data_IF_459183924835
#
_entry.id   IF_459183924835
#
_cell.length_a   1.000
_cell.length_b   1.000
_cell.length_c   1.000
_cell.angle_alpha   90.00
_cell.angle_beta   90.00
_cell.angle_gamma   90.00
#
_symmetry.space_group_name_H-M   'P 1'
#
loop_
_entity.id
_entity.type
_entity.pdbx_description
1 polymer ?
#
# COMPACT_ATOMS: atom_id res chain seq x y z
N UNK A 1 -6.37 23.66 -14.20
CA UNK A 1 -7.60 24.26 -13.21
C UNK A 1 -6.68 25.59 -12.44
N UNK A 2 -7.04 26.66 -12.43
CA UNK A 2 -6.50 28.50 -12.00
C UNK A 2 -6.25 27.89 -10.46
N UNK A 3 -4.92 28.15 -9.92
CA UNK A 3 -4.26 27.79 -8.13
C UNK A 3 -5.12 29.10 -7.13
N UNK A 4 -5.55 30.26 -8.16
CA UNK A 4 -6.79 30.76 -7.17
C UNK A 4 -7.75 30.40 -6.86
N UNK A 5 -8.79 29.27 -7.89
CA UNK A 5 -9.65 28.67 -7.32
C UNK A 5 -9.34 27.24 -5.94
N UNK A 6 -8.06 26.86 -6.32
CA UNK A 6 -7.56 25.71 -5.54
C UNK A 6 -7.80 26.24 -3.59
N UNK A 7 -6.95 27.84 -3.85
CA UNK A 7 -7.15 28.10 -2.78
C UNK A 7 -8.08 28.76 -2.17
N UNK A 8 -9.20 29.35 -2.89
CA UNK A 8 -10.67 30.11 -2.57
C UNK A 8 -11.50 28.61 -2.15
N UNK A 9 -11.39 27.42 -2.32
CA UNK A 9 -12.10 26.21 -2.12
C UNK A 9 -10.87 24.99 -0.93
N UNK A 10 -10.19 25.98 -0.31
CA UNK A 10 -9.55 25.49 0.32
C UNK A 10 -9.30 23.90 0.03
N UNK A 11 -8.38 23.44 -0.77
CA UNK A 11 -8.57 22.48 -1.32
C UNK A 11 -7.00 21.56 -0.46
N UNK A 12 -6.28 22.50 0.07
CA UNK A 12 -4.98 22.40 0.39
C UNK A 12 -5.10 21.52 2.35
N UNK A 13 -6.09 22.34 2.41
CA UNK A 13 -7.02 22.01 3.61
C UNK A 13 -7.55 21.06 3.88
N UNK A 14 -8.09 20.08 2.88
CA UNK A 14 -8.80 18.78 2.25
C UNK A 14 -7.84 17.85 2.14
N UNK A 15 -6.73 18.20 1.44
CA UNK A 15 -5.57 17.46 1.32
C UNK A 15 -5.00 17.01 2.66
N UNK A 16 -4.75 17.98 3.77
CA UNK A 16 -4.36 17.76 4.90
C UNK A 16 -5.39 17.10 5.68
N UNK A 17 -6.63 17.13 5.45
CA UNK A 17 -7.50 15.97 6.38
C UNK A 17 -7.55 14.83 5.64
N UNK A 18 -7.52 14.75 4.50
CA UNK A 18 -7.22 13.21 4.28
C UNK A 18 -5.90 12.28 4.23
N UNK A 19 -4.97 13.35 4.50
CA UNK A 19 -3.64 12.43 5.06
C UNK A 19 -3.53 12.34 6.40
N UNK A 20 -4.14 12.47 7.08
CA UNK A 20 -4.14 11.99 8.03
C UNK A 20 -5.18 10.77 8.40
N UNK A 21 -5.67 10.36 7.25
CA UNK A 21 -6.38 9.03 7.36
C UNK A 21 -5.19 7.87 6.07
N UNK A 22 -4.12 8.08 6.05
CA UNK A 22 -3.40 7.53 4.76
C UNK A 22 -2.23 6.91 6.31
N UNK A 23 -2.32 5.53 5.61
CA UNK A 23 -1.56 4.57 6.73
C UNK A 23 -0.18 4.53 6.00
N UNK A 24 0.39 4.67 5.02
CA UNK A 24 1.60 4.46 4.37
C UNK A 24 1.89 6.07 3.70
N UNK A 25 3.39 6.16 3.68
CA UNK A 25 3.98 7.12 2.79
C UNK A 25 3.79 7.32 1.59
N UNK A 26 3.64 6.11 1.19
CA UNK A 26 3.33 6.60 -0.68
C UNK A 26 2.04 6.82 -0.30
N UNK A 27 0.76 6.64 0.44
CA UNK A 27 -0.84 7.05 0.30
C UNK A 27 -0.47 8.91 0.22
N UNK A 28 0.18 9.00 1.26
CA UNK A 28 0.81 10.54 1.81
C UNK A 28 1.19 11.20 0.82
N UNK A 29 1.94 10.48 -0.03
CA UNK A 29 2.58 11.34 -1.50
C UNK A 29 1.56 11.50 -2.32
N UNK A 30 0.90 10.55 -2.38
CA UNK A 30 -0.46 10.53 -3.43
C UNK A 30 -1.62 11.69 -3.26
N UNK A 31 -1.59 12.12 -1.97
CA UNK A 31 -2.74 12.67 -1.44
C UNK A 31 -1.82 14.32 -1.68
N UNK A 32 -0.57 14.40 -1.21
CA UNK A 32 -0.17 15.72 -1.41
C UNK A 32 0.14 16.26 -3.29
N UNK A 33 0.09 15.27 -4.12
CA UNK A 33 0.14 15.09 -5.44
C UNK A 33 -0.80 15.07 -5.85
N UNK A 34 -2.44 15.23 -5.19
CA UNK A 34 -3.84 15.06 -5.71
C UNK A 34 -4.35 16.28 -6.41
N UNK A 35 -3.93 16.12 -7.62
CA UNK A 35 -5.25 17.75 -8.23
C UNK A 35 -6.60 17.63 -8.84
N UNK A 36 -7.27 18.25 -8.81
CA UNK A 36 -8.52 18.23 -9.53
C UNK A 36 -8.06 18.04 -11.06
N UNK A 37 -9.22 16.91 -11.48
CA UNK A 37 -9.13 16.52 -12.74
C UNK A 37 -10.24 17.56 -13.42
N UNK A 38 -10.44 17.22 -15.19
CA UNK A 38 -11.61 17.88 -16.04
C UNK A 38 -11.98 16.70 -16.99
N UNK A 39 -11.36 15.44 -16.44
CA UNK A 39 -11.69 14.20 -17.51
C UNK A 39 -12.08 13.65 -16.80
N UNK A 40 -13.50 13.21 -17.74
CA UNK A 40 -14.48 12.99 -17.26
C UNK A 40 -14.30 11.17 -16.86
N UNK A 41 -13.62 10.45 -17.35
CA UNK A 41 -13.30 8.91 -17.57
C UNK A 41 -12.75 8.97 -16.23
N UNK A 42 -11.26 10.06 -15.53
CA UNK A 42 -10.85 9.86 -14.66
C UNK A 42 -11.17 9.86 -13.15
N UNK A 43 -12.70 10.88 -13.22
CA UNK A 43 -13.76 11.48 -12.42
C UNK A 43 -14.08 9.95 -12.38
N UNK A 44 -14.62 9.47 -13.06
CA UNK A 44 -15.77 8.68 -13.08
C UNK A 44 -15.14 7.71 -12.48
N UNK A 45 -13.48 6.78 -12.61
CA UNK A 45 -13.07 6.05 -12.12
C UNK A 45 -12.41 6.23 -10.96
N UNK A 46 -11.93 7.36 -10.61
CA UNK A 46 -11.76 7.73 -8.65
C UNK A 46 -12.82 7.44 -7.92
N UNK A 47 -14.33 7.97 -8.38
CA UNK A 47 -15.40 8.05 -7.48
C UNK A 47 -15.92 6.64 -7.66
N UNK A 48 -15.49 5.79 -8.95
CA UNK A 48 -16.01 4.29 -8.31
C UNK A 48 -14.80 3.62 -7.76
N UNK A 49 -13.91 3.65 -7.46
CA UNK A 49 -12.90 3.19 -6.50
C UNK A 49 -13.36 3.77 -5.45
N UNK A 50 -13.22 4.83 -5.34
CA UNK A 50 -13.75 4.88 -3.63
C UNK A 50 -15.31 4.61 -2.96
N UNK A 51 -16.36 4.62 -4.37
CA UNK A 51 -17.43 3.95 -3.74
C UNK A 51 -17.05 2.23 -3.41
N UNK A 52 -16.23 1.29 -4.27
CA UNK A 52 -16.27 0.04 -4.20
C UNK A 52 -15.25 0.11 -2.56
N UNK A 53 -14.63 0.94 -2.37
CA UNK A 53 -13.68 1.15 -1.08
C UNK A 53 -14.51 1.48 0.17
N UNK A 54 -15.68 2.20 0.01
CA UNK A 54 -16.84 2.11 0.82
C UNK A 54 -17.82 0.97 0.81
N UNK A 55 -17.99 0.81 -0.09
CA UNK A 55 -18.70 -0.62 0.27
C UNK A 55 -18.36 -1.58 0.74
N UNK A 56 -16.52 -1.72 0.45
CA UNK A 56 -15.91 -2.88 1.69
C UNK A 56 -15.89 -2.78 2.97
N UNK A 57 -15.55 -1.57 3.72
CA UNK A 57 -15.27 -0.81 4.55
C UNK A 57 -16.95 -1.45 5.60
N UNK A 58 -17.78 -0.69 4.97
CA UNK A 58 -19.42 -0.70 5.07
C UNK A 58 -19.45 -2.83 5.91
N UNK A 59 -19.35 -3.03 4.53
CA UNK A 59 -19.44 -5.17 4.37
C UNK A 59 -19.21 -5.63 5.65
N UNK A 60 -17.73 -5.40 5.62
CA UNK A 60 -16.74 -6.15 6.25
C UNK A 60 -15.86 -5.54 7.08
N UNK A 61 -15.70 -4.23 7.02
CA UNK A 61 -14.88 -3.37 7.99
C UNK A 61 -13.88 -3.06 7.08
N UNK A 62 -12.36 -2.42 7.97
CA UNK A 62 -11.86 -2.07 7.25
C UNK A 62 -10.70 -3.13 6.55
N UNK A 63 -9.91 -2.68 5.72
CA UNK A 63 -8.93 -3.97 4.63
C UNK A 63 -7.83 -3.84 5.97
N UNK A 64 -7.54 -5.39 6.11
CA UNK A 64 -6.22 -5.16 6.92
C UNK A 64 -5.00 -4.98 6.59
N UNK A 65 -4.60 -3.36 6.36
CA UNK A 65 -3.48 -3.03 6.34
C UNK A 65 -2.54 -2.71 7.02
N UNK A 66 -1.78 -3.93 6.80
CA UNK A 66 -0.56 -3.75 8.08
C UNK A 66 0.47 -2.62 7.94
N UNK A 67 1.81 -3.30 7.91
CA UNK A 67 2.86 -2.00 7.89
C UNK A 67 3.39 -2.44 6.46
N UNK A 68 3.17 -1.56 5.57
CA UNK A 68 3.60 -1.10 4.36
C UNK A 68 4.71 -0.13 4.40
N UNK A 69 5.70 -0.71 3.70
CA UNK A 69 7.23 0.04 3.57
C UNK A 69 7.30 0.70 1.91
N UNK A 70 7.79 1.31 1.87
CA UNK A 70 8.81 1.67 0.40
C UNK A 70 9.44 0.68 0.05
N UNK A 71 9.94 -0.34 -0.21
CA UNK A 71 10.82 -1.67 -0.69
C UNK A 71 11.51 -1.50 -1.71
N UNK A 72 11.17 -0.38 -2.62
CA UNK A 72 11.64 0.06 -4.05
C UNK A 72 13.37 -0.22 -3.85
N UNK A 73 13.85 0.27 -3.08
CA UNK A 73 15.32 0.67 -2.92
C UNK A 73 15.73 -0.71 -2.14
N UNK A 74 15.39 -1.24 -1.72
CA UNK A 74 15.58 -2.86 -1.23
C UNK A 74 15.51 -3.79 -2.26
N UNK A 75 14.51 -4.17 -3.22
CA UNK A 75 13.74 -4.21 -4.46
C UNK A 75 15.56 -4.20 -5.05
N UNK A 76 15.94 -3.32 -6.08
CA UNK A 76 16.89 -2.44 -6.13
C UNK A 76 18.25 -3.09 -6.01
N UNK A 77 18.89 -2.79 -4.71
CA UNK A 77 19.92 -3.70 -4.12
C UNK A 77 19.76 -5.11 -4.66
N UNK A 78 18.39 -5.48 -4.16
CA UNK A 78 18.44 -7.40 -4.70
C UNK A 78 19.11 -7.52 -6.13
N UNK A 79 18.04 -6.81 -6.99
CA UNK A 79 18.42 -7.52 -7.81
C UNK A 79 19.68 -6.76 -9.18
N UNK A 80 20.48 -6.24 -8.55
CA UNK A 80 22.03 -6.30 -8.59
C UNK A 80 23.01 -6.79 -7.85
N UNK A 81 22.41 -8.23 -6.54
CA UNK A 81 23.24 -8.76 -6.04
C UNK A 81 23.55 -8.09 -4.67
N UNK A 82 23.28 -7.10 -4.21
CA UNK A 82 23.64 -6.51 -2.94
C UNK A 82 23.28 -7.17 -1.93
N UNK A 83 23.75 -7.21 -0.84
CA UNK A 83 23.46 -7.73 0.54
C UNK A 83 22.66 -6.56 0.92
N UNK A 84 21.24 -7.52 1.62
CA UNK A 84 20.43 -6.66 2.70
C UNK A 84 20.61 -6.80 3.77
N UNK A 85 20.55 -6.06 4.58
CA UNK A 85 20.72 -5.84 6.45
C UNK A 85 19.31 -6.82 6.78
N UNK A 86 19.20 -7.39 8.22
CA UNK A 86 18.17 -7.74 8.23
C UNK A 86 16.69 -6.53 8.71
N UNK A 87 16.92 -5.25 8.50
CA UNK A 87 16.01 -4.48 9.34
C UNK A 87 15.64 -4.19 7.99
N UNK A 88 16.15 -4.57 6.73
CA UNK A 88 15.81 -4.16 5.47
C UNK A 88 14.85 -5.60 5.34
N UNK A 89 15.38 -6.36 5.10
CA UNK A 89 14.55 -7.10 4.95
C UNK A 89 13.14 -7.93 5.89
N UNK A 90 12.90 -7.52 7.00
CA UNK A 90 12.06 -7.67 7.77
C UNK A 90 10.92 -6.35 7.17
N UNK A 91 11.49 -5.09 6.24
CA UNK A 91 10.02 -4.56 6.15
C UNK A 91 9.84 -4.96 4.78
N UNK A 92 10.67 -5.54 3.82
CA UNK A 92 10.10 -6.30 2.92
C UNK A 92 8.81 -7.31 3.49
N UNK A 93 9.50 -8.52 4.10
CA UNK A 93 8.98 -9.04 4.52
C UNK A 93 7.66 -8.91 5.06
N UNK A 94 7.57 -8.02 6.13
CA UNK A 94 5.97 -7.16 6.67
C UNK A 94 5.30 -6.42 5.05
N UNK A 95 5.71 -5.89 4.41
CA UNK A 95 4.79 -5.38 3.17
C UNK A 95 4.75 -6.41 2.09
N UNK A 96 4.58 -7.73 2.06
CA UNK A 96 4.67 -9.03 1.47
C UNK A 96 4.14 -9.61 1.89
N UNK A 97 3.70 -9.53 2.94
CA UNK A 97 2.52 -10.41 3.99
C UNK A 97 1.42 -9.60 4.13
N UNK A 98 1.51 -7.91 4.26
CA UNK A 98 0.63 -7.25 4.24
C UNK A 98 0.07 -6.99 2.94
N UNK A 99 0.41 -7.13 1.71
CA UNK A 99 0.10 -6.91 0.42
C UNK A 99 -0.81 -8.52 -0.36
N UNK A 100 -0.20 -9.96 0.02
CA UNK A 100 -0.71 -11.09 0.90
C UNK A 100 -2.21 -11.16 0.96
N UNK A 101 -2.38 -10.74 2.17
CA UNK A 101 -2.92 -10.61 3.18
C UNK A 101 -4.57 -9.70 2.85
N UNK A 102 -3.90 -8.07 2.26
CA UNK A 102 -4.90 -7.64 1.81
C UNK A 102 -5.64 -7.97 0.27
N UNK A 103 -4.57 -9.02 -0.10
CA UNK A 103 -5.42 -9.52 -1.87
C UNK A 103 -5.93 -10.15 -1.52
N UNK A 104 -6.37 -11.47 -0.47
CA UNK A 104 -7.40 -12.15 -0.03
C UNK A 104 -8.37 -12.55 1.12
N UNK A 105 -8.27 -10.85 1.19
CA UNK A 105 -9.26 -10.49 1.45
C UNK A 105 -9.89 -9.29 0.74
N UNK A 106 -9.49 -9.35 -0.02
CA UNK A 106 -10.34 -8.14 -1.38
C UNK A 106 -10.76 -9.21 -2.38
N UNK A 107 -10.28 -10.34 -2.20
CA UNK A 107 -10.80 -11.60 -2.78
C UNK A 107 -12.22 -12.00 -2.82
N UNK A 108 -12.71 -11.99 -1.25
CA UNK A 108 -14.07 -11.68 -0.98
C UNK A 108 -15.23 -11.02 -1.49
N UNK A 109 -14.93 -10.42 -2.30
CA UNK A 109 -16.12 -9.56 -2.26
C UNK A 109 -16.10 -9.76 -3.86
N UNK A 110 -17.44 -10.05 -4.34
CA UNK A 110 -17.77 -10.08 -6.05
C UNK A 110 -18.07 -8.76 -6.68
N UNK A 111 -18.14 -7.87 -5.80
CA UNK A 111 -18.96 -6.65 -6.32
C UNK A 111 -18.06 -5.42 -6.63
N UNK A 112 -17.12 -5.33 -7.04
CA UNK A 112 -15.90 -4.15 -6.73
C UNK A 112 -14.79 -4.44 -8.01
N UNK A 113 -15.18 -4.21 -9.24
CA UNK A 113 -14.55 -4.74 -10.37
C UNK A 113 -12.80 -3.63 -10.48
N UNK A 114 -13.48 -2.45 -9.91
CA UNK A 114 -12.67 -1.70 -10.39
C UNK A 114 -11.10 -1.91 -9.55
N UNK A 115 -11.49 -1.81 -7.67
CA UNK A 115 -10.74 -2.60 -6.62
C UNK A 115 -10.03 -3.99 -6.93
N UNK A 116 -10.71 -5.07 -7.55
CA UNK A 116 -10.54 -5.99 -7.70
C UNK A 116 -9.34 -5.89 -8.93
N UNK A 117 -9.38 -5.03 -9.72
CA UNK A 117 -8.37 -5.12 -10.88
C UNK A 117 -7.31 -4.70 -10.42
N UNK A 118 -7.14 -3.84 -9.64
CA UNK A 118 -6.13 -3.37 -8.90
C UNK A 118 -5.41 -4.18 -8.00
N UNK A 119 -6.29 -5.17 -7.23
CA UNK A 119 -5.30 -6.28 -6.26
C UNK A 119 -4.87 -7.72 -7.26
N UNK A 120 -5.34 -7.45 -8.26
CA UNK A 120 -5.04 -8.47 -9.10
C UNK A 120 -3.71 -8.32 -10.13
N UNK A 121 -3.12 -7.11 -9.95
CA UNK A 121 -1.79 -6.70 -10.12
C UNK A 121 -0.73 -6.83 -8.80
N UNK A 122 -1.16 -7.41 -7.83
CA UNK A 122 -0.59 -7.65 -6.71
C UNK A 122 0.28 -9.00 -6.85
N UNK A 123 1.12 -9.12 -6.97
CA UNK A 123 1.98 -10.44 -6.74
C UNK A 123 2.54 -10.53 -5.33
N UNK A 124 1.85 -11.78 -4.99
CA UNK A 124 2.50 -12.34 -3.68
C UNK A 124 3.63 -13.73 -3.68
N UNK A 125 4.28 -13.10 -3.09
CA UNK A 125 5.60 -14.10 -2.64
C UNK A 125 6.01 -15.09 -1.42
N UNK A 126 4.81 -15.86 -1.17
CA UNK A 126 4.70 -16.28 0.44
C UNK A 126 5.91 -17.27 0.60
N UNK A 127 7.12 -17.77 -0.61
CA UNK A 127 8.32 -18.71 -0.18
C UNK A 127 9.18 -17.32 0.16
N UNK A 128 9.50 -16.11 0.04
CA UNK A 128 10.05 -15.32 0.21
C UNK A 128 9.60 -14.97 1.98
N UNK A 129 8.31 -14.69 1.85
CA UNK A 129 8.19 -14.49 3.28
C UNK A 129 8.94 -15.32 4.26
N UNK A 130 8.78 -17.24 4.02
CA UNK A 130 9.11 -17.95 4.85
C UNK A 130 10.62 -17.77 4.55
N UNK A 131 11.64 -17.56 3.66
CA UNK A 131 12.71 -17.82 3.75
C UNK A 131 13.10 -16.73 4.95
N UNK A 132 12.94 -15.31 4.75
CA UNK A 132 13.67 -14.40 5.56
C UNK A 132 12.96 -14.60 7.10
N UNK A 133 11.91 -14.92 7.14
CA UNK A 133 11.50 -15.88 8.53
C UNK A 133 12.65 -16.56 9.14
N UNK A 134 12.83 -17.47 8.46
CA UNK A 134 13.92 -18.74 8.71
C UNK A 134 15.21 -17.99 8.96
N UNK A 135 15.30 -17.31 8.27
CA UNK A 135 16.79 -16.45 8.23
C UNK A 135 16.87 -15.56 9.73
N UNK A 136 15.82 -15.31 9.91
CA UNK A 136 15.30 -14.35 11.63
C UNK A 136 15.49 -15.20 12.51
N UNK A 137 15.28 -16.94 12.35
CA UNK A 137 14.86 -17.36 13.54
C UNK A 137 16.37 -17.86 13.15
N UNK A 138 17.56 -18.18 12.42
CA UNK A 138 18.71 -18.39 12.71
C UNK A 138 19.64 -17.64 13.17
N UNK A 139 19.66 -16.28 12.85
CA UNK A 139 20.12 -15.41 13.68
C UNK A 139 20.31 -14.71 14.97
N UNK A 140 18.80 -15.40 15.24
CA UNK A 140 18.36 -15.24 16.87
C UNK A 140 18.62 -16.07 17.49
N UNK A 141 19.16 -17.75 16.82
CA UNK A 141 20.01 -18.60 17.52
C UNK A 141 21.21 -18.48 17.79
N UNK A 142 21.67 -17.66 16.64
CA UNK A 142 23.16 -17.37 16.30
C UNK A 142 23.87 -16.70 17.63
N UNK A 143 22.86 -15.42 17.60
CA UNK A 143 22.95 -14.23 18.70
C UNK A 143 23.01 -14.83 19.98
N UNK A 144 22.53 -16.10 20.42
CA UNK A 144 22.32 -16.40 21.57
C UNK A 144 23.83 -17.22 22.33
N UNK A 145 24.71 -17.44 21.59
CA UNK A 145 26.01 -18.02 21.60
C UNK A 145 27.28 -17.86 21.48
N UNK A 146 26.85 -16.32 21.57
CA UNK A 146 27.79 -15.53 21.60
C UNK A 146 28.33 -14.49 23.25
#
# INVERSE_FOLDING_TARGET
MNEKYLEILEFDKIKGILSTYAISENAKDKIEKLEPSTRREVIELLLEQTSEAQKIIVTKGAIPFGSIYDVRLQAKKASIGSILDAKSLIKVKETLRTARISKSYIEQFDEIPVIRSLSDNIRVSKSIEDEIENFKKIEAISGVVS
#
